data_IF_180992799131
#
_entry.id   IF_180992799131
#
_cell.length_a   1.000
_cell.length_b   1.000
_cell.length_c   1.000
_cell.angle_alpha   90.00
_cell.angle_beta   90.00
_cell.angle_gamma   90.00
#
_symmetry.space_group_name_H-M   'P 1'
#
loop_
_entity.id
_entity.type
_entity.pdbx_description
1 polymer ?
#
# COMPACT_ATOMS: atom_id res chain seq x y z
N UNK A 1 18.38 -4.44 -17.86
CA UNK A 1 17.19 -4.43 -18.66
C UNK A 1 16.42 -3.32 -18.66
N UNK A 2 16.12 -2.74 -18.02
CA UNK A 2 15.33 -1.36 -18.33
C UNK A 2 15.83 -0.22 -19.35
N UNK A 3 17.40 0.17 -19.05
CA UNK A 3 17.69 0.69 -19.80
C UNK A 3 17.81 0.68 -21.56
N UNK A 4 17.92 -1.01 -21.76
CA UNK A 4 17.57 -1.11 -23.07
C UNK A 4 16.13 -1.06 -23.86
N UNK A 5 15.39 -1.11 -23.16
CA UNK A 5 14.20 -0.80 -23.50
C UNK A 5 13.79 0.52 -23.62
N UNK A 6 14.60 1.28 -22.36
CA UNK A 6 14.04 2.92 -22.88
C UNK A 6 14.89 3.54 -24.10
N UNK A 7 16.23 2.90 -24.16
CA UNK A 7 16.81 3.29 -25.83
C UNK A 7 15.94 2.59 -26.86
N UNK A 8 14.77 1.80 -26.88
CA UNK A 8 14.03 1.70 -28.32
C UNK A 8 13.73 2.23 -28.76
N UNK A 9 13.63 2.64 -30.14
CA UNK A 9 12.07 3.28 -30.86
C UNK A 9 10.54 3.00 -30.95
N UNK A 10 10.08 2.93 -29.22
CA UNK A 10 9.28 2.30 -29.40
C UNK A 10 7.79 3.15 -29.75
N UNK A 11 6.73 2.38 -29.95
CA UNK A 11 5.50 3.50 -29.88
C UNK A 11 4.76 3.45 -28.38
N UNK A 12 5.04 2.38 -28.09
CA UNK A 12 4.74 1.68 -26.62
C UNK A 12 5.38 0.83 -25.68
N UNK A 13 5.46 1.55 -24.00
CA UNK A 13 6.09 1.38 -23.31
C UNK A 13 5.50 0.28 -22.35
N UNK A 14 6.19 -0.86 -21.75
CA UNK A 14 5.07 -2.28 -20.95
C UNK A 14 6.54 -1.96 -20.36
N UNK A 15 6.01 -1.61 -18.70
CA UNK A 15 6.65 -1.77 -17.58
C UNK A 15 6.25 -2.53 -16.52
N UNK A 16 6.66 -4.01 -16.39
CA UNK A 16 6.69 -4.61 -15.09
C UNK A 16 7.11 -4.23 -13.85
N UNK A 17 6.54 -3.69 -12.94
CA UNK A 17 7.10 -2.72 -11.57
C UNK A 17 8.05 -2.18 -11.81
N UNK A 18 8.89 -1.17 -12.69
CA UNK A 18 9.63 -0.49 -12.71
C UNK A 18 11.12 0.15 -12.05
N UNK A 19 9.85 0.47 -10.60
CA UNK A 19 10.25 0.62 -9.43
C UNK A 19 10.91 0.02 -8.30
N UNK A 20 11.17 -1.14 -8.58
CA UNK A 20 11.73 -2.12 -8.11
C UNK A 20 12.83 -2.14 -8.40
N UNK A 21 13.87 -2.25 -6.65
CA UNK A 21 15.11 -2.05 -7.04
C UNK A 21 15.82 -1.06 -7.37
N UNK A 22 14.91 0.27 -7.25
CA UNK A 22 15.62 1.89 -8.07
C UNK A 22 15.64 1.99 -6.58
N UNK A 23 16.50 3.08 -6.46
CA UNK A 23 16.80 4.37 -5.49
C UNK A 23 15.86 5.29 -5.86
N UNK A 24 16.03 6.45 -4.96
CA UNK A 24 15.43 7.35 -5.21
C UNK A 24 15.74 8.18 -6.76
N UNK A 25 17.08 8.74 -6.45
CA UNK A 25 17.32 9.31 -8.19
C UNK A 25 16.75 9.11 -9.44
N UNK A 26 16.79 7.57 -9.26
CA UNK A 26 16.49 6.59 -10.35
C UNK A 26 15.49 6.69 -10.68
N UNK A 27 14.49 6.76 -9.61
CA UNK A 27 12.45 6.61 -9.82
C UNK A 27 12.66 8.04 -10.28
N UNK A 28 12.98 8.91 -9.78
CA UNK A 28 12.61 10.31 -10.36
C UNK A 28 13.18 10.48 -11.46
N UNK A 29 13.97 10.08 -11.80
CA UNK A 29 15.03 10.23 -13.68
C UNK A 29 13.54 9.55 -14.15
N UNK A 30 13.56 8.44 -14.22
CA UNK A 30 11.92 7.49 -14.54
C UNK A 30 11.07 8.11 -14.97
N UNK A 31 10.78 8.62 -13.39
CA UNK A 31 9.28 9.52 -13.68
C UNK A 31 9.73 10.74 -14.71
N UNK A 32 10.23 11.53 -14.44
CA UNK A 32 10.78 12.47 -15.82
C UNK A 32 10.91 11.68 -16.88
N UNK A 33 11.54 10.61 -17.56
CA UNK A 33 11.58 10.14 -18.87
C UNK A 33 10.15 9.84 -19.21
N UNK A 34 9.53 9.09 -18.27
CA UNK A 34 8.34 8.50 -18.58
C UNK A 34 6.91 9.84 -19.08
N UNK A 35 7.07 10.91 -18.29
CA UNK A 35 6.61 11.76 -18.23
C UNK A 35 6.92 12.74 -20.17
N UNK A 36 7.90 12.81 -20.42
CA UNK A 36 8.48 13.51 -21.39
C UNK A 36 8.50 12.57 -22.51
N UNK A 37 7.93 11.10 -22.60
CA UNK A 37 7.85 9.99 -24.12
C UNK A 37 7.10 10.38 -24.47
N UNK A 38 7.42 10.64 -25.92
CA UNK A 38 6.17 10.97 -26.54
C UNK A 38 4.82 10.16 -27.24
N UNK A 39 5.62 8.53 -27.12
CA UNK A 39 4.41 7.24 -27.26
C UNK A 39 3.52 7.27 -25.96
N UNK A 40 3.02 6.14 -26.07
CA UNK A 40 2.07 5.32 -25.38
C UNK A 40 2.73 4.70 -23.89
N UNK A 41 2.64 4.79 -23.03
CA UNK A 41 3.00 4.00 -21.62
C UNK A 41 2.33 3.70 -20.46
N UNK A 42 2.30 1.78 -20.64
CA UNK A 42 1.62 0.92 -19.57
C UNK A 42 2.36 0.37 -18.54
N UNK A 43 2.37 1.17 -17.65
CA UNK A 43 3.14 0.48 -16.49
C UNK A 43 1.83 -0.13 -14.98
N UNK A 44 3.06 -1.43 -14.88
CA UNK A 44 2.40 -1.71 -13.73
C UNK A 44 2.91 -1.54 -12.45
N UNK A 45 2.23 -1.03 -11.14
CA UNK A 45 3.32 -1.15 -10.59
C UNK A 45 2.35 -0.39 -9.05
N UNK A 46 2.92 -0.95 -8.18
CA UNK A 46 2.15 -1.18 -6.30
C UNK A 46 2.56 0.55 -6.19
N UNK A 47 3.68 1.36 -6.53
CA UNK A 47 4.20 2.79 -6.05
C UNK A 47 3.24 3.67 -6.37
N UNK A 48 2.35 3.72 -5.40
CA UNK A 48 1.61 4.90 -5.20
C UNK A 48 2.11 6.35 -5.33
N UNK A 49 3.36 6.56 -5.03
CA UNK A 49 3.79 7.73 -5.54
C UNK A 49 4.10 8.17 -7.12
N UNK A 50 4.97 7.18 -7.32
CA UNK A 50 5.46 7.19 -8.83
C UNK A 50 4.29 6.94 -9.99
N UNK A 51 3.09 6.10 -9.53
CA UNK A 51 1.83 5.88 -10.52
C UNK A 51 1.13 7.51 -10.47
N UNK A 52 1.21 8.41 -9.20
CA UNK A 52 0.74 9.88 -8.91
C UNK A 52 1.75 10.69 -9.86
N UNK A 53 2.56 10.68 -10.34
CA UNK A 53 3.53 11.29 -10.78
C UNK A 53 3.58 11.10 -12.39
N UNK A 54 3.42 9.76 -12.67
CA UNK A 54 3.19 9.56 -14.42
C UNK A 54 1.96 9.18 -15.21
N UNK A 55 1.35 8.69 -13.76
CA UNK A 55 -0.11 8.14 -14.62
C UNK A 55 -1.23 9.05 -14.85
N UNK A 56 -1.88 9.49 -16.48
CA UNK A 56 -2.52 9.89 -17.18
C UNK A 56 -4.17 9.36 -16.88
N UNK A 57 -4.14 8.06 -16.62
CA UNK A 57 -5.40 6.99 -16.76
C UNK A 57 -4.86 5.77 -16.02
N UNK A 58 -5.73 5.55 -14.79
CA UNK A 58 -5.57 4.43 -13.90
C UNK A 58 -6.58 3.25 -14.26
N UNK A 59 -5.68 1.94 -14.21
CA UNK A 59 -6.89 0.88 -14.76
C UNK A 59 -6.72 -0.07 -13.33
N UNK A 60 -7.77 -0.46 -12.75
CA UNK A 60 -7.58 -1.06 -11.33
C UNK A 60 -8.10 -2.33 -11.92
N UNK A 61 -7.26 -4.13 -11.85
CA UNK A 61 -7.76 -5.29 -12.06
C UNK A 61 -8.97 -5.65 -10.85
N UNK A 62 -9.53 -6.00 -10.85
CA UNK A 62 -10.61 -6.68 -9.55
C UNK A 62 -11.23 -7.59 -9.79
N UNK A 63 -11.14 -8.96 -9.36
CA UNK A 63 -12.12 -10.21 -9.73
C UNK A 63 -12.00 -10.62 -11.14
N UNK A 64 -11.66 -10.48 -12.13
CA UNK A 64 -11.05 -10.49 -13.12
C UNK A 64 -11.65 -9.30 -14.15
N UNK A 65 -11.96 -7.94 -13.66
CA UNK A 65 -12.77 -7.25 -14.26
C UNK A 65 -11.96 -6.06 -14.47
N UNK A 66 -12.16 -4.81 -15.28
CA UNK A 66 -11.10 -3.75 -15.24
C UNK A 66 -11.89 -2.80 -15.11
N UNK A 67 -11.35 -1.98 -13.76
CA UNK A 67 -12.15 -0.50 -13.67
C UNK A 67 -11.29 0.62 -14.48
N UNK A 68 -11.41 1.51 -15.65
CA UNK A 68 -10.86 2.43 -15.65
C UNK A 68 -11.16 4.20 -15.43
N UNK A 69 -10.35 4.99 -14.79
CA UNK A 69 -10.42 6.27 -14.95
C UNK A 69 -9.55 6.84 -14.94
N UNK A 70 -9.51 8.30 -15.77
CA UNK A 70 -9.29 9.35 -15.76
C UNK A 70 -8.30 10.17 -14.74
N UNK A 71 -7.24 10.52 -15.02
CA UNK A 71 -6.51 11.18 -14.18
C UNK A 71 -5.38 10.35 -13.04
N UNK A 72 -4.87 11.13 -12.14
CA UNK A 72 -3.47 10.05 -11.60
C UNK A 72 -4.09 9.51 -10.51
N UNK A 73 -3.08 8.54 -9.32
CA UNK A 73 -3.51 7.48 -8.79
C UNK A 73 -4.14 8.33 -7.64
N UNK A 74 -3.83 9.50 -7.24
CA UNK A 74 -4.77 10.31 -6.00
C UNK A 74 -5.73 10.88 -6.02
N UNK A 75 -6.33 11.00 -7.68
CA UNK A 75 -7.80 11.39 -7.93
C UNK A 75 -8.08 10.11 -8.37
N UNK A 76 -7.61 8.54 -8.59
CA UNK A 76 -8.40 7.59 -8.86
C UNK A 76 -9.08 7.03 -7.07
N UNK A 77 -8.00 7.33 -6.17
CA UNK A 77 -8.39 6.95 -5.12
C UNK A 77 -9.78 7.92 -4.47
N UNK A 78 -9.65 9.05 -4.85
CA UNK A 78 -10.55 9.69 -4.20
C UNK A 78 -12.07 9.74 -5.01
N UNK A 79 -12.23 9.29 -6.23
CA UNK A 79 -13.03 8.94 -6.94
C UNK A 79 -13.72 7.58 -6.34
N UNK A 80 -12.63 6.40 -6.11
CA UNK A 80 -13.73 5.24 -5.31
C UNK A 80 -13.81 5.36 -4.00
N UNK A 81 -13.59 6.06 -3.22
CA UNK A 81 -13.66 6.15 -2.07
C UNK A 81 -14.61 7.02 -2.01
N UNK A 82 -15.37 8.16 -2.31
CA UNK A 82 -16.43 8.68 -3.22
C UNK A 82 -17.68 7.58 -3.85
N UNK A 83 -17.23 6.65 -4.52
CA UNK A 83 -18.14 5.87 -4.75
C UNK A 83 -18.18 4.62 -3.81
N UNK A 84 -17.19 4.72 -3.10
CA UNK A 84 -17.62 3.23 -2.05
C UNK A 84 -18.92 4.32 -0.87
N UNK A 85 -18.31 5.43 -0.56
CA UNK A 85 -19.48 6.36 0.85
C UNK A 85 -21.04 6.64 -0.44
N UNK A 86 -20.79 6.72 -1.56
CA UNK A 86 -22.34 6.58 -1.82
C UNK A 86 -22.92 5.14 -2.13
N UNK A 87 -22.09 4.25 -2.64
CA UNK A 87 -22.85 2.55 -2.19
C UNK A 87 -23.21 2.10 -0.93
N UNK A 88 -21.87 3.22 0.32
CA UNK A 88 -22.90 2.52 1.67
C UNK A 88 -23.83 3.13 2.50
N UNK A 89 -23.86 4.47 1.75
CA UNK A 89 -24.96 5.01 2.25
C UNK A 89 -26.22 5.01 1.54
N UNK A 90 -26.23 4.40 0.23
CA UNK A 90 -27.59 3.78 -0.37
C UNK A 90 -27.96 2.50 0.46
N UNK A 91 -27.26 1.40 0.72
CA UNK A 91 -27.04 0.67 1.58
C UNK A 91 -27.41 0.78 2.76
N UNK A 92 -27.50 1.78 3.84
CA UNK A 92 -27.61 2.23 5.07
C UNK A 92 -28.89 2.72 4.91
N UNK A 93 -29.45 3.70 3.98
CA UNK A 93 -30.67 4.02 3.59
C UNK A 93 -31.66 2.41 3.38
N UNK A 94 -31.20 1.58 2.65
CA UNK A 94 -32.13 0.66 2.24
C UNK A 94 -32.29 -0.09 3.53
N UNK A 95 -31.32 -0.57 4.06
CA UNK A 95 -31.41 -1.01 5.54
C UNK A 95 -32.59 -0.50 6.47
N UNK A 96 -32.14 0.88 6.52
CA UNK A 96 -33.04 1.20 7.52
C UNK A 96 -34.40 1.40 6.91
N UNK A 97 -35.02 1.27 5.66
CA UNK A 97 -36.24 1.51 5.33
C UNK A 97 -37.03 -0.12 5.46
N UNK A 98 -36.08 -1.34 5.40
CA UNK A 98 -36.00 -2.41 5.62
C UNK A 98 -36.71 -2.80 6.99
N UNK A 99 -35.48 -2.44 7.58
CA UNK A 99 -36.08 -2.92 9.36
C UNK A 99 -37.39 -1.46 9.77
N UNK A 100 -37.47 -0.61 9.55
CA UNK A 100 -38.70 0.37 9.75
C UNK A 100 -39.91 -0.02 9.56
N UNK A 101 -39.47 -0.79 7.98
CA UNK A 101 -41.19 -1.30 7.10
C UNK A 101 -41.41 -2.91 8.37
N UNK A 102 -40.50 -3.54 8.34
CA UNK A 102 -40.52 -5.00 9.47
C UNK A 102 -41.33 -4.68 10.65
N UNK A 103 -40.69 -3.05 11.08
CA UNK A 103 -41.14 -2.68 12.71
C UNK A 103 -42.89 -2.34 12.58
N UNK A 104 -43.16 -1.77 11.64
CA UNK A 104 -44.52 -1.61 11.14
C UNK A 104 -45.14 -2.31 10.71
N UNK A 105 -45.07 -3.18 10.09
CA UNK A 105 -45.45 -4.80 9.83
C UNK A 105 -45.95 -5.39 11.09
N UNK A 106 -44.87 -5.86 12.12
CA UNK A 106 -44.84 -6.67 13.23
C UNK A 106 -46.25 -5.47 14.61
N UNK A 107 -45.63 -4.17 14.28
CA UNK A 107 -47.24 -3.28 14.93
C UNK A 107 -48.80 -3.96 14.63
N UNK A 108 -48.94 -4.12 13.23
CA UNK A 108 -50.12 -4.22 12.56
C UNK A 108 -50.25 -5.72 12.89
N UNK A 109 -49.48 -6.64 13.05
CA UNK A 109 -49.92 -8.04 13.28
C UNK A 109 -50.10 -7.92 14.73
N UNK A 110 -49.55 -7.59 15.27
CA UNK A 110 -50.07 -7.44 17.05
C UNK A 110 -51.65 -6.98 16.89
N UNK A 111 -51.89 -5.64 16.13
CA UNK A 111 -52.99 -5.69 16.15
C UNK A 111 -54.17 -5.83 15.30
N UNK A 112 -53.86 -7.51 15.01
CA UNK A 112 -54.36 -8.33 14.29
C UNK A 112 -54.84 -8.04 12.47
N UNK A 113 -54.08 -6.57 12.46
CA UNK A 113 -54.51 -5.97 10.68
C UNK A 113 -54.04 -6.76 9.86
N UNK A 114 -54.61 -8.15 9.41
CA UNK A 114 -53.55 -9.67 8.47
C UNK A 114 -53.49 -8.83 7.63
N UNK A 115 -54.10 -8.36 6.77
CA UNK A 115 -54.00 -7.22 5.62
C UNK A 115 -52.98 -6.66 5.57
N UNK A 116 -52.97 -4.94 6.56
CA UNK A 116 -51.92 -4.06 6.74
C UNK A 116 -50.00 -5.10 7.06
N UNK A 117 -50.76 -5.80 7.46
CA UNK A 117 -49.05 -6.87 8.31
C UNK A 117 -48.81 -6.96 6.27
N UNK A 118 -49.44 -8.09 5.93
CA UNK A 118 -49.24 -8.76 4.66
C UNK A 118 -48.47 -7.67 3.57
N UNK A 119 -49.15 -6.37 3.44
CA UNK A 119 -49.28 -5.22 2.33
C UNK A 119 -47.70 -4.75 2.88
N UNK A 120 -47.60 -4.24 4.39
CA UNK A 120 -45.89 -3.89 4.65
C UNK A 120 -44.90 -4.61 4.35
N UNK A 121 -44.98 -6.39 5.16
CA UNK A 121 -44.27 -6.93 4.47
C UNK A 121 -43.54 -7.34 3.29
N UNK A 122 -44.37 -7.12 2.09
CA UNK A 122 -44.37 -7.18 1.10
C UNK A 122 -43.41 -5.50 0.30
N UNK A 123 -44.04 -4.57 0.89
CA UNK A 123 -42.72 -3.51 0.94
C UNK A 123 -41.11 -3.69 1.23
N UNK A 124 -40.98 -4.49 2.75
CA UNK A 124 -39.66 -4.51 3.15
C UNK A 124 -39.30 -5.94 2.54
N UNK A 125 -39.81 -6.60 1.93
CA UNK A 125 -39.36 -7.46 0.93
C UNK A 125 -38.28 -7.08 -0.52
N UNK A 126 -38.95 -6.18 -0.79
CA UNK A 126 -39.07 -5.23 -2.31
C UNK A 126 -37.59 -4.59 -1.86
N UNK A 127 -37.58 -3.76 -0.75
CA UNK A 127 -36.56 -2.93 0.04
C UNK A 127 -34.66 -4.40 0.19
N UNK A 128 -35.39 -5.43 0.83
CA UNK A 128 -34.41 -6.69 1.12
C UNK A 128 -33.96 -7.20 -0.42
N UNK A 129 -34.90 -7.37 -1.16
CA UNK A 129 -34.38 -7.63 -2.67
C UNK A 129 -33.58 -6.77 -3.49
N UNK A 130 -33.76 -5.48 -3.35
CA UNK A 130 -32.83 -3.97 -3.89
C UNK A 130 -31.69 -4.16 -2.96
N UNK A 131 -31.87 -4.35 -1.83
CA UNK A 131 -30.59 -4.27 -0.88
C UNK A 131 -29.45 -5.54 -1.26
N UNK A 132 -29.86 -6.68 -1.97
CA UNK A 132 -29.58 -7.98 -2.24
C UNK A 132 -28.73 -7.99 -3.70
N UNK A 133 -29.58 -7.18 -4.48
CA UNK A 133 -29.33 -6.68 -5.82
C UNK A 133 -27.83 -6.08 -5.77
N UNK A 134 -27.83 -4.98 -5.03
CA UNK A 134 -26.73 -4.00 -4.51
C UNK A 134 -25.28 -4.80 -4.00
N UNK A 135 -25.54 -6.19 -3.24
CA UNK A 135 -24.93 -6.49 -2.77
C UNK A 135 -23.30 -7.14 -3.83
N UNK A 136 -23.96 -6.64 -5.59
CA UNK A 136 -22.93 -7.00 -6.37
C UNK A 136 -21.41 -6.00 -6.49
N UNK A 137 -21.89 -4.63 -5.82
CA UNK A 137 -21.00 -3.69 -5.38
C UNK A 137 -20.30 -3.66 -4.12
N UNK A 138 -20.30 -4.83 -3.96
CA UNK A 138 -19.61 -6.07 -2.35
C UNK A 138 -17.99 -5.26 -2.27
N UNK A 139 -17.52 -5.36 -3.91
CA UNK A 139 -15.97 -5.17 -3.89
C UNK A 139 -15.64 -3.98 -3.76
N UNK A 140 -16.58 -2.71 -3.48
CA UNK A 140 -15.82 -1.47 -3.44
C UNK A 140 -15.92 -1.35 -1.79
N UNK A 141 -16.42 -1.87 -1.14
CA UNK A 141 -16.24 -2.11 0.86
C UNK A 141 -15.26 -3.15 1.41
N UNK A 142 -14.73 -3.55 0.60
CA UNK A 142 -13.77 -4.81 1.31
C UNK A 142 -12.16 -4.08 0.87
N UNK A 143 -11.73 -3.25 2.22
CA UNK A 143 -10.39 -2.94 1.57
C UNK A 143 -9.79 -3.28 3.34
N UNK A 144 -10.08 -3.95 3.52
CA UNK A 144 -8.99 -4.54 4.89
C UNK A 144 -8.19 -5.07 4.35
N UNK A 145 -7.04 -4.52 4.37
CA UNK A 145 -5.57 -5.39 4.19
C UNK A 145 -5.60 -6.05 5.62
N UNK A 146 -4.35 -7.43 5.27
CA UNK A 146 -4.05 -7.81 6.10
C UNK A 146 -3.65 -6.94 7.49
N UNK A 147 -4.27 -8.14 8.43
CA UNK A 147 -3.74 -7.47 9.62
C UNK A 147 -2.52 -7.96 10.39
N UNK A 148 -1.40 -7.42 9.89
CA UNK A 148 -0.58 -8.39 10.51
C UNK A 148 0.14 -7.45 11.63
N UNK A 149 0.21 -8.17 13.06
CA UNK A 149 0.62 -8.07 14.51
C UNK A 149 2.18 -8.24 14.78
N UNK A 150 2.73 -7.87 14.43
CA UNK A 150 4.39 -7.98 15.20
C UNK A 150 4.06 -8.63 16.89
N UNK A 151 4.56 -9.74 17.54
CA UNK A 151 4.41 -9.80 18.69
C UNK A 151 5.59 -8.47 19.64
N UNK A 152 4.67 -8.39 20.34
CA UNK A 152 5.81 -7.65 21.62
C UNK A 152 6.23 -7.52 22.01
N UNK A 153 8.01 -7.08 22.37
CA UNK A 153 8.89 -7.33 23.15
C UNK A 153 9.15 -7.52 23.91
N UNK A 154 9.45 -8.58 25.05
CA UNK A 154 9.15 -8.90 25.86
C UNK A 154 10.23 -7.77 27.01
N UNK A 155 11.63 -7.45 26.16
CA UNK A 155 11.87 -6.03 26.86
C UNK A 155 12.99 -5.56 25.45
N UNK A 156 13.23 -4.23 25.40
CA UNK A 156 13.83 -3.29 24.24
C UNK A 156 15.05 -2.82 25.16
N UNK A 157 16.22 -2.84 24.60
CA UNK A 157 17.53 -2.94 24.46
C UNK A 157 17.60 -0.98 25.11
N UNK A 158 18.56 -0.68 25.83
CA UNK A 158 18.63 0.69 25.57
C UNK A 158 19.50 0.98 24.63
N UNK A 159 20.25 0.45 24.09
CA UNK A 159 21.58 0.42 23.02
C UNK A 159 21.02 -0.49 21.72
N UNK A 160 20.60 -0.68 20.61
CA UNK A 160 19.85 -1.59 19.98
C UNK A 160 21.32 -1.69 18.40
N UNK A 161 21.70 -0.86 18.48
CA UNK A 161 22.56 -0.71 17.26
C UNK A 161 23.60 0.75 17.64
N UNK A 162 25.23 -0.14 17.19
CA UNK A 162 26.05 1.37 17.56
C UNK A 162 27.59 0.98 16.58
N UNK A 163 27.65 2.42 16.43
CA UNK A 163 29.00 2.42 15.61
C UNK A 163 29.80 3.71 15.60
N UNK A 164 31.02 3.95 16.08
CA UNK A 164 32.15 4.39 16.72
C UNK A 164 33.27 4.26 15.34
N UNK A 165 33.79 5.32 14.87
CA UNK A 165 35.12 5.19 13.69
C UNK A 165 34.90 4.23 12.79
N UNK A 166 33.76 4.00 12.58
CA UNK A 166 33.01 2.30 11.61
C UNK A 166 33.69 3.28 10.22
N UNK A 167 34.64 2.21 9.59
CA UNK A 167 35.56 2.78 8.10
C UNK A 167 35.49 1.33 7.58
N UNK A 168 34.95 1.20 6.38
CA UNK A 168 34.84 -0.23 5.65
C UNK A 168 34.94 0.61 3.60
N UNK A 169 35.92 -0.32 3.43
CA UNK A 169 36.07 -0.30 1.56
C UNK A 169 35.66 -1.56 0.93
N UNK A 170 35.50 -1.69 -0.14
CA UNK A 170 35.63 -2.58 -1.48
C UNK A 170 36.62 -1.82 -2.07
N UNK A 171 37.92 -2.85 -1.98
CA UNK A 171 38.99 -2.02 -3.37
C UNK A 171 39.48 -0.69 -2.76
N UNK A 172 39.10 0.35 -3.91
CA UNK A 172 38.99 1.63 -3.81
C UNK A 172 38.21 2.11 -3.88
N UNK A 173 37.03 1.50 -3.33
CA UNK A 173 35.61 1.99 -3.00
C UNK A 173 35.96 2.35 -1.67
N UNK A 174 35.28 3.66 -1.08
CA UNK A 174 35.46 4.06 0.22
C UNK A 174 33.20 3.94 0.14
N UNK A 175 33.04 2.72 1.36
CA UNK A 175 31.61 3.33 1.49
C UNK A 175 31.40 3.37 2.86
N UNK A 176 32.29 3.86 3.70
CA UNK A 176 32.08 4.61 5.24
C UNK A 176 33.31 4.90 5.68
N UNK A 177 33.62 6.33 5.99
CA UNK A 177 34.76 7.12 6.23
C UNK A 177 34.53 7.64 8.01
N UNK A 178 34.99 6.75 9.03
CA UNK A 178 34.64 7.09 10.41
C UNK A 178 33.42 7.48 10.71
N UNK A 179 32.58 6.41 10.18
CA UNK A 179 30.94 6.82 10.43
C UNK A 179 30.87 6.74 12.18
N UNK A 180 29.84 7.29 12.65
CA UNK A 180 28.92 7.29 14.29
C UNK A 180 27.48 7.48 13.94
N UNK A 181 26.99 6.34 14.58
CA UNK A 181 26.15 6.43 15.19
C UNK A 181 25.63 5.61 16.50
N UNK A 182 24.36 5.89 17.26
CA UNK A 182 23.50 5.21 17.94
C UNK A 182 22.43 5.22 17.74
N UNK A 183 21.85 3.73 17.87
CA UNK A 183 20.41 3.05 17.58
C UNK A 183 20.15 2.71 18.91
N UNK A 184 18.80 3.82 19.18
CA UNK A 184 18.49 3.10 20.76
C UNK A 184 17.08 2.69 21.02
N UNK A 185 16.92 1.70 21.86
CA UNK A 185 15.45 1.34 22.20
C UNK A 185 14.16 2.09 21.84
N UNK A 186 13.27 1.74 20.69
CA UNK A 186 12.22 2.69 20.45
C UNK A 186 12.39 3.53 19.52
N UNK A 187 13.92 3.73 18.38
CA UNK A 187 14.20 4.78 17.69
C UNK A 187 13.40 3.72 16.12
N UNK A 188 12.76 4.42 15.29
CA UNK A 188 12.64 3.75 14.02
C UNK A 188 13.53 4.87 12.76
N UNK A 189 14.57 3.77 12.52
CA UNK A 189 15.55 4.65 11.80
C UNK A 189 15.08 3.95 10.51
N UNK A 190 14.91 4.86 8.79
CA UNK A 190 15.27 5.09 7.95
C UNK A 190 16.52 4.64 7.19
N UNK A 191 17.03 3.37 6.75
CA UNK A 191 18.78 4.03 5.77
C UNK A 191 18.53 4.05 4.48
N UNK A 192 18.83 5.51 4.00
CA UNK A 192 18.71 5.28 2.17
C UNK A 192 20.04 6.09 1.84
N UNK A 193 19.57 6.10 0.54
CA UNK A 193 21.09 6.47 -0.06
C UNK A 193 21.01 5.26 -1.32
N UNK A 194 21.63 5.89 -2.52
CA UNK A 194 21.41 5.44 -3.97
C UNK A 194 21.93 3.97 -3.55
N UNK A 195 22.15 2.97 -4.49
CA UNK A 195 22.39 1.17 -5.21
C UNK A 195 24.14 1.47 -4.93
N UNK A 196 24.29 0.63 -4.12
CA UNK A 196 25.88 0.54 -4.38
C UNK A 196 26.48 1.59 -3.02
N UNK A 197 25.54 1.97 -2.63
CA UNK A 197 26.37 2.86 -1.19
C UNK A 197 26.45 2.46 0.25
N UNK A 198 26.73 1.23 0.01
CA UNK A 198 27.17 0.48 0.87
C UNK A 198 25.57 -0.42 2.18
N UNK A 199 24.25 0.34 2.17
CA UNK A 199 23.35 -0.14 2.61
C UNK A 199 23.13 -1.45 3.35
N UNK A 200 23.10 -2.36 2.39
CA UNK A 200 23.44 -4.56 2.56
C UNK A 200 24.60 -4.12 3.31
N UNK A 201 25.16 -3.76 3.48
CA UNK A 201 26.76 -3.97 3.44
C UNK A 201 26.49 -3.52 5.28
N UNK A 202 26.26 -2.19 5.77
CA UNK A 202 26.11 -1.82 6.53
C UNK A 202 25.17 -3.05 8.01
N UNK A 203 23.93 -3.60 7.43
CA UNK A 203 22.95 -4.39 7.98
C UNK A 203 23.90 -5.81 8.31
N UNK A 204 25.08 -6.00 7.20
CA UNK A 204 25.45 -7.61 7.14
C UNK A 204 26.65 -6.96 8.28
N UNK A 205 27.59 -5.90 9.09
CA UNK A 205 28.06 -5.98 9.86
C UNK A 205 27.77 -5.92 10.88
N UNK A 206 26.62 -4.78 10.95
CA UNK A 206 26.32 -5.00 12.06
C UNK A 206 25.40 -6.62 12.93
N UNK A 207 25.29 -7.23 11.86
CA UNK A 207 24.58 -8.73 11.85
C UNK A 207 25.81 -9.70 12.23
N UNK A 208 26.92 -9.24 12.12
CA UNK A 208 27.99 -10.12 12.45
C UNK A 208 28.69 -10.68 10.80
N UNK A 209 27.82 -10.76 10.34
CA UNK A 209 28.38 -11.72 8.94
C UNK A 209 29.25 -11.02 8.24
N UNK A 210 29.93 -9.59 8.32
CA UNK A 210 31.22 -8.89 7.36
C UNK A 210 31.82 -8.30 8.89
N UNK A 211 33.15 -9.19 9.02
CA UNK A 211 33.75 -8.73 10.08
C UNK A 211 35.35 -7.69 9.03
N UNK A 212 34.95 -7.38 7.68
CA UNK A 212 35.96 -6.66 6.83
C UNK A 212 35.84 -4.91 7.28
N UNK A 213 36.04 -4.66 8.53
CA UNK A 213 36.33 -3.41 9.09
C UNK A 213 37.05 -2.83 9.55
N UNK A 214 37.09 -1.23 9.89
CA UNK A 214 37.80 -0.74 11.06
C UNK A 214 36.75 0.15 11.72
N UNK A 215 37.24 0.35 12.86
CA UNK A 215 36.81 0.87 14.14
C UNK A 215 35.46 0.14 14.87
N UNK A 216 34.37 0.18 15.41
CA UNK A 216 33.89 -0.70 15.98
C UNK A 216 32.06 -0.18 15.03
N UNK A 217 30.98 -1.66 14.86
CA UNK A 217 29.73 -1.45 14.52
C UNK A 217 29.58 -2.75 15.02
N UNK A 218 28.55 -2.58 16.04
CA UNK A 218 27.64 -4.04 16.06
C UNK A 218 26.15 -3.69 16.44
N UNK A 219 24.88 -4.84 16.88
CA UNK A 219 24.40 -4.80 17.60
C UNK A 219 24.43 -4.64 19.01
N UNK A 220 23.81 -3.96 19.86
CA UNK A 220 23.65 -4.12 21.49
C UNK A 220 23.38 -5.66 21.91
N UNK A 221 23.85 -6.14 22.94
CA UNK A 221 24.46 -7.52 23.59
C UNK A 221 22.94 -8.58 23.76
N UNK A 222 21.87 -7.88 24.09
CA UNK A 222 20.59 -8.73 24.01
C UNK A 222 19.63 -8.40 23.01
N UNK A 223 19.82 -7.90 21.95
CA UNK A 223 19.23 -7.18 20.87
C UNK A 223 19.03 -8.59 20.02
N UNK A 224 17.39 -9.08 20.29
CA UNK A 224 17.20 -9.85 18.82
C UNK A 224 16.62 -9.67 18.30
N UNK A 225 16.94 -9.41 16.96
CA UNK A 225 16.54 -9.44 15.16
C UNK A 225 15.91 -10.40 14.39
N UNK A 226 15.23 -9.68 13.60
CA UNK A 226 14.64 -10.80 12.62
C UNK A 226 15.56 -10.18 11.10
N UNK A 227 15.97 -10.56 10.16
CA UNK A 227 16.19 -10.51 9.23
C UNK A 227 15.91 -11.17 7.68
#
# INVERSE_FOLDING_TARGET
ALARVLLSEAELLILDEPTNHLDIPATEWLEGFLRNFPGGVLVVSHDRYFLDQVATRVIELQEGTTLERKGNYSSFLEQKERRREFVMDERNRLRREVKRNEQIAQTYKAQRKISAYHSRMKVAERFQAELDRNRSLDHVARTTGPKIALGKARHISSEVASAKNFSKSFGDVVLFDKAEFLIKGGDHVGIVGPNGCGKTTLLRVLMGQDEDYQGFARLGYWVRYGY
#
